data_IF_771062371231
#
_entry.id   IF_771062371231
#
_cell.length_a   1.000
_cell.length_b   1.000
_cell.length_c   1.000
_cell.angle_alpha   90.00
_cell.angle_beta   90.00
_cell.angle_gamma   90.00
#
_symmetry.space_group_name_H-M   'P 1'
#
loop_
_entity.id
_entity.type
_entity.pdbx_description
1 polymer ?
#
# COMPACT_ATOMS: atom_id res chain seq x y z
N UNK A 1 -26.54 16.35 6.52
CA UNK A 1 -26.16 15.97 4.98
C UNK A 1 -25.08 16.54 5.30
N UNK A 2 -24.70 17.26 4.91
CA UNK A 2 -22.79 17.30 4.69
C UNK A 2 -22.31 17.39 5.85
N UNK A 3 -22.55 17.93 7.02
CA UNK A 3 -21.77 17.65 8.27
C UNK A 3 -21.95 16.07 8.64
N UNK A 4 -22.80 14.94 8.22
CA UNK A 4 -22.77 13.80 8.78
C UNK A 4 -21.78 13.36 7.63
N UNK A 5 -21.38 13.29 6.45
CA UNK A 5 -20.88 12.56 5.40
C UNK A 5 -19.73 13.26 5.58
N UNK A 6 -19.00 14.68 5.92
CA UNK A 6 -17.83 14.91 6.31
C UNK A 6 -16.85 13.98 7.63
N UNK A 7 -18.56 13.57 8.85
CA UNK A 7 -17.74 12.79 10.47
C UNK A 7 -17.90 11.45 9.53
N UNK A 8 -18.40 11.14 8.56
CA UNK A 8 -18.43 9.34 8.04
C UNK A 8 -16.81 9.60 7.28
N UNK A 9 -16.35 10.32 6.17
CA UNK A 9 -15.14 10.91 5.97
C UNK A 9 -14.05 10.52 7.15
N UNK A 10 -14.11 11.22 8.16
CA UNK A 10 -13.07 11.15 8.90
C UNK A 10 -12.78 10.17 9.18
N UNK A 11 -14.14 9.14 9.97
CA UNK A 11 -13.95 8.01 10.39
C UNK A 11 -13.08 6.88 9.41
N UNK A 12 -13.28 6.92 7.95
CA UNK A 12 -13.09 5.97 7.38
C UNK A 12 -12.00 6.52 7.13
N UNK A 13 -10.93 7.72 6.88
CA UNK A 13 -9.65 8.39 7.06
C UNK A 13 -8.97 7.95 8.13
N UNK A 14 -9.76 7.87 9.09
CA UNK A 14 -8.63 7.38 10.49
C UNK A 14 -8.39 5.86 10.01
N UNK A 15 -9.22 5.06 9.39
CA UNK A 15 -8.94 3.94 9.43
C UNK A 15 -8.27 3.33 8.03
N UNK A 16 -8.01 3.96 7.00
CA UNK A 16 -7.12 3.79 6.39
C UNK A 16 -5.70 4.29 6.51
N UNK A 17 -5.13 5.55 7.31
CA UNK A 17 -4.50 5.66 7.89
C UNK A 17 -3.45 4.89 8.87
N UNK A 18 -5.05 3.94 9.79
CA UNK A 18 -4.18 3.10 10.34
C UNK A 18 -4.01 1.79 9.76
N UNK A 19 -4.28 1.40 8.89
CA UNK A 19 -4.21 0.66 7.97
C UNK A 19 -2.75 0.69 7.00
N UNK A 20 -2.69 1.64 6.92
CA UNK A 20 -1.32 2.45 6.01
C UNK A 20 0.05 2.18 7.34
N UNK A 21 -0.75 2.51 8.06
CA UNK A 21 0.79 2.43 9.62
C UNK A 21 1.13 1.14 9.48
N UNK A 22 -0.15 0.52 10.26
CA UNK A 22 0.44 -1.00 10.09
C UNK A 22 0.93 -2.03 9.33
N UNK A 23 0.42 -1.69 8.07
CA UNK A 23 1.26 -1.77 7.11
C UNK A 23 3.07 -1.56 6.89
N UNK A 24 3.15 -0.34 6.83
CA UNK A 24 4.72 0.04 7.54
C UNK A 24 5.03 -0.39 8.60
N UNK A 25 4.69 -0.67 9.58
CA UNK A 25 5.22 -1.76 10.30
C UNK A 25 5.42 -2.89 10.12
N UNK A 26 4.78 -3.80 9.22
CA UNK A 26 5.03 -5.32 8.95
C UNK A 26 5.96 -4.76 7.87
N UNK A 27 6.15 -4.21 6.95
CA UNK A 27 6.93 -3.97 6.02
C UNK A 27 8.25 -3.71 6.44
N UNK A 28 8.52 -3.18 7.29
CA UNK A 28 9.72 -3.02 8.14
C UNK A 28 10.24 -4.27 8.79
N UNK A 29 9.40 -4.84 9.80
CA UNK A 29 9.95 -5.75 9.97
C UNK A 29 10.31 -6.66 9.51
N UNK A 30 9.37 -7.11 8.07
CA UNK A 30 9.69 -8.26 7.05
C UNK A 30 11.10 -7.46 6.64
N UNK A 31 11.46 -6.21 6.29
CA UNK A 31 12.64 -6.04 5.87
C UNK A 31 14.24 -6.70 6.75
N UNK A 32 13.78 -6.14 8.16
CA UNK A 32 14.63 -6.67 9.18
C UNK A 32 14.65 -7.93 9.25
N UNK A 33 13.93 -8.23 9.30
CA UNK A 33 14.04 -10.01 9.25
C UNK A 33 14.65 -10.56 7.52
N UNK A 34 14.35 -10.11 6.37
CA UNK A 34 15.04 -10.70 5.86
C UNK A 34 16.28 -10.52 5.52
N UNK A 35 16.54 -8.78 6.03
CA UNK A 35 18.42 -8.91 6.00
C UNK A 35 18.81 -9.66 6.90
N UNK A 36 18.72 -10.39 8.24
CA UNK A 36 18.95 -10.99 9.52
C UNK A 36 19.02 -12.45 9.16
N UNK A 37 17.87 -12.99 8.13
CA UNK A 37 17.81 -14.74 7.95
C UNK A 37 18.16 -14.63 6.50
N UNK A 38 18.97 -13.36 5.70
CA UNK A 38 19.41 -13.29 4.11
C UNK A 38 20.53 -14.48 4.18
N UNK A 39 21.52 -14.47 5.09
CA UNK A 39 22.74 -15.41 4.91
C UNK A 39 22.46 -16.81 5.53
N UNK A 40 21.59 -16.56 6.14
CA UNK A 40 21.35 -18.43 6.83
C UNK A 40 20.29 -19.33 5.48
N UNK A 41 19.32 -18.20 4.90
CA UNK A 41 18.49 -18.96 4.17
C UNK A 41 19.22 -19.26 2.91
N UNK A 42 19.92 -18.19 2.37
CA UNK A 42 20.76 -18.85 1.40
C UNK A 42 21.69 -20.44 1.48
N UNK A 43 21.93 -20.65 2.56
CA UNK A 43 22.26 -22.24 2.76
C UNK A 43 21.26 -22.89 2.53
N UNK A 44 20.27 -22.80 2.92
CA UNK A 44 18.60 -23.96 2.93
C UNK A 44 18.48 -23.84 1.49
N UNK A 45 18.41 -22.39 1.13
CA UNK A 45 17.97 -22.67 -0.29
C UNK A 45 18.83 -23.25 -1.62
N UNK A 46 20.05 -22.98 -1.10
CA UNK A 46 20.84 -23.92 -1.90
C UNK A 46 21.05 -25.67 -1.89
N UNK A 47 20.77 -25.92 -0.38
CA UNK A 47 20.27 -27.45 -0.12
C UNK A 47 18.97 -27.91 -0.66
N UNK A 48 18.23 -27.10 -0.48
CA UNK A 48 16.73 -27.83 -1.00
C UNK A 48 16.61 -27.41 -2.76
N UNK A 49 17.02 -26.57 -3.43
CA UNK A 49 16.38 -26.79 -4.94
C UNK A 49 17.12 -27.31 -5.23
N UNK A 50 18.76 -27.31 -5.82
CA UNK A 50 20.14 -28.01 -6.12
C UNK A 50 20.48 -27.25 -7.12
N UNK A 51 20.13 -25.47 -6.57
CA UNK A 51 20.14 -24.71 -7.62
C UNK A 51 21.52 -23.95 -7.96
N UNK A 52 22.05 -25.07 -8.73
CA UNK A 52 23.22 -24.32 -9.67
C UNK A 52 23.90 -22.83 -9.96
N UNK A 53 23.06 -21.95 -9.20
CA UNK A 53 23.45 -20.16 -9.25
C UNK A 53 24.59 -20.50 -8.46
N UNK A 54 25.77 -19.09 -8.86
CA UNK A 54 26.98 -19.10 -8.00
C UNK A 54 25.91 -18.20 -7.29
N UNK A 55 26.72 -18.56 -5.86
CA UNK A 55 26.34 -17.28 -4.38
C UNK A 55 25.84 -16.41 -4.76
N UNK A 56 27.45 -15.19 -5.16
CA UNK A 56 27.31 -13.85 -5.66
C UNK A 56 25.97 -13.67 -6.76
N UNK A 57 25.55 -14.30 -7.16
CA UNK A 57 24.90 -14.25 -8.19
C UNK A 57 23.25 -13.88 -7.40
N UNK A 58 23.23 -15.29 -6.66
CA UNK A 58 21.80 -15.47 -5.40
C UNK A 58 21.92 -14.35 -4.78
N UNK A 59 23.32 -13.43 -3.82
CA UNK A 59 22.89 -13.10 -3.04
C UNK A 59 22.65 -11.14 -3.60
N UNK A 60 23.36 -10.89 -5.01
CA UNK A 60 23.40 -9.77 -5.74
C UNK A 60 21.76 -9.77 -6.36
N UNK A 61 20.79 -11.01 -6.24
CA UNK A 61 19.34 -10.84 -6.58
C UNK A 61 18.34 -10.72 -5.54
N UNK A 62 18.78 -11.24 -4.14
CA UNK A 62 18.14 -11.12 -3.14
C UNK A 62 18.51 -9.27 -2.59
N UNK A 63 19.85 -8.69 -2.49
CA UNK A 63 19.88 -7.32 -2.83
C UNK A 63 19.34 -6.15 -3.48
N UNK A 64 19.24 -6.50 -4.76
CA UNK A 64 18.49 -5.67 -5.70
C UNK A 64 17.03 -5.97 -5.46
N UNK A 65 16.10 -7.45 -5.09
CA UNK A 65 14.88 -7.50 -4.65
C UNK A 65 14.13 -6.21 -3.24
N UNK A 66 15.39 -6.01 -2.16
CA UNK A 66 15.61 -5.29 -1.49
C UNK A 66 15.13 -4.10 -1.86
N UNK A 67 16.35 -3.51 -2.61
CA UNK A 67 16.04 -2.04 -2.88
C UNK A 67 15.11 -1.81 -3.85
N UNK A 68 14.75 -2.49 -4.67
CA UNK A 68 13.31 -2.52 -5.53
C UNK A 68 11.92 -1.96 -4.13
N UNK A 69 12.10 -3.14 -3.61
CA UNK A 69 11.11 -3.31 -2.61
C UNK A 69 11.06 -1.42 -1.79
N UNK A 70 12.13 -1.11 -1.55
CA UNK A 70 12.30 -0.27 -0.50
C UNK A 70 12.13 0.95 -1.27
N UNK A 71 12.74 1.40 -2.69
CA UNK A 71 12.40 2.54 -3.49
C UNK A 71 10.49 2.28 -3.80
N UNK A 72 9.98 1.39 -4.00
CA UNK A 72 8.36 1.13 -3.88
C UNK A 72 8.14 1.57 -3.35
N UNK A 73 8.30 1.07 -1.94
CA UNK A 73 7.96 1.84 -0.55
C UNK A 73 8.00 3.33 -0.84
N UNK A 74 8.96 3.91 -0.61
CA UNK A 74 9.27 5.39 -0.35
C UNK A 74 8.06 5.70 -1.53
N UNK A 75 8.03 5.68 -2.83
CA UNK A 75 6.72 6.25 -3.74
C UNK A 75 5.38 5.97 -3.52
N UNK A 76 4.99 4.67 -2.71
CA UNK A 76 3.51 4.16 -2.34
C UNK A 76 3.81 5.30 -0.97
N UNK A 77 4.19 5.21 0.15
CA UNK A 77 4.28 6.02 1.17
C UNK A 77 4.09 7.62 0.84
N UNK A 78 4.58 8.23 0.04
CA UNK A 78 4.84 9.80 -0.66
C UNK A 78 3.37 9.53 -1.29
N UNK A 79 3.28 9.05 -2.24
CA UNK A 79 1.85 9.07 -3.09
C UNK A 79 0.35 9.16 -1.75
N UNK A 80 0.47 8.36 -0.92
CA UNK A 80 -0.06 8.02 0.15
C UNK A 80 -0.23 9.23 1.09
N UNK A 81 0.94 9.77 1.53
CA UNK A 81 0.82 11.27 2.33
C UNK A 81 0.30 12.01 1.51
N UNK A 82 0.24 12.46 0.18
CA UNK A 82 0.02 13.10 -0.58
C UNK A 82 -1.65 13.44 -0.82
N UNK A 83 -2.08 11.97 -1.03
CA UNK A 83 -3.39 11.61 -1.34
C UNK A 83 -4.41 12.31 -0.12
N UNK A 84 -3.64 11.82 1.29
CA UNK A 84 -4.26 12.32 2.49
C UNK A 84 -4.30 13.87 2.93
N UNK A 85 -3.28 14.52 2.44
CA UNK A 85 -3.03 15.98 2.56
C UNK A 85 -3.62 16.44 1.40
N UNK A 86 -3.95 16.38 0.36
CA UNK A 86 -4.96 17.21 -0.69
C UNK A 86 -5.79 16.63 -0.77
N UNK A 87 -6.51 15.75 -0.21
CA UNK A 87 -8.02 15.31 -0.45
C UNK A 87 -8.57 15.30 -1.68
N UNK A 88 -7.78 15.27 -2.64
CA UNK A 88 -8.61 15.47 -4.06
C UNK A 88 -8.49 14.01 -4.56
N UNK A 89 -9.76 13.27 -5.55
CA UNK A 89 -10.43 12.40 -5.92
C UNK A 89 -9.24 12.27 -6.96
N UNK A 90 -8.40 13.46 -7.44
CA UNK A 90 -7.02 12.68 -8.29
C UNK A 90 -6.02 11.92 -7.57
N UNK A 91 -6.19 12.49 -6.27
CA UNK A 91 -4.60 12.06 -5.63
C UNK A 91 -5.13 10.78 -5.37
N UNK A 92 -6.05 10.29 -4.78
CA UNK A 92 -6.68 9.07 -4.63
C UNK A 92 -6.96 8.23 -5.57
N UNK A 93 -7.11 8.53 -7.23
CA UNK A 93 -6.80 7.25 -8.22
C UNK A 93 -5.29 7.18 -8.88
N UNK A 94 -4.24 8.04 -8.44
CA UNK A 94 -3.36 7.72 -8.67
C UNK A 94 -2.36 6.88 -7.61
N UNK A 95 -2.72 7.17 -6.36
CA UNK A 95 -2.37 6.03 -5.45
C UNK A 95 -2.96 4.55 -5.42
N UNK A 96 -4.08 4.56 -6.18
CA UNK A 96 -5.06 2.82 -6.37
C UNK A 96 -4.14 2.45 -7.58
N UNK A 97 -4.22 3.25 -8.38
CA UNK A 97 -2.98 2.87 -9.70
C UNK A 97 -1.54 2.13 -8.81
N UNK A 98 -0.98 2.91 -8.50
CA UNK A 98 0.45 3.05 -7.54
C UNK A 98 0.32 1.18 -6.85
N UNK A 99 -0.64 1.18 -5.65
CA UNK A 99 -1.26 0.18 -5.39
C UNK A 99 -1.16 -1.00 -5.72
N UNK A 100 -1.90 -0.58 -6.83
CA UNK A 100 -2.65 -2.29 -8.07
C UNK A 100 -1.07 -2.62 -8.63
N UNK A 101 -0.56 -1.78 -8.95
CA UNK A 101 0.94 -2.04 -9.49
C UNK A 101 1.88 -2.98 -8.79
N UNK A 102 2.11 -2.28 -7.10
CA UNK A 102 2.42 -3.05 -5.76
C UNK A 102 1.89 -4.39 -5.56
N UNK A 103 0.61 -4.19 -5.62
CA UNK A 103 -0.34 -5.82 -5.44
C UNK A 103 0.17 -6.62 -6.50
N UNK A 104 0.40 -6.29 -8.01
CA UNK A 104 0.52 -7.25 -8.73
C UNK A 104 2.57 -7.77 -8.59
N UNK A 105 3.36 -7.15 -8.14
CA UNK A 105 4.21 -7.07 -8.19
C UNK A 105 4.73 -8.08 -6.73
N UNK A 106 3.61 -7.42 -5.68
CA UNK A 106 3.88 -8.61 -4.26
C UNK A 106 3.23 -10.37 -4.78
N UNK A 107 2.52 -10.25 -5.85
CA UNK A 107 1.86 -11.14 -5.81
C UNK A 107 2.66 -12.39 -6.61
N UNK A 108 3.69 -11.77 -7.58
CA UNK A 108 5.20 -12.35 -7.64
C UNK A 108 5.97 -12.83 -7.00
N UNK A 109 6.10 -11.94 -5.65
CA UNK A 109 6.83 -12.15 -4.42
C UNK A 109 6.37 -13.32 -3.27
N UNK A 110 4.98 -13.34 -3.44
CA UNK A 110 4.12 -14.48 -3.01
C UNK A 110 4.17 -15.74 -2.64
N UNK A 111 4.13 -15.62 -4.22
CA UNK A 111 4.44 -17.15 -4.91
C UNK A 111 5.58 -17.53 -4.38
N UNK A 112 6.98 -16.61 -4.06
CA UNK A 112 8.44 -17.22 -3.72
C UNK A 112 8.26 -17.54 -2.16
N UNK A 113 7.88 -16.24 -1.44
CA UNK A 113 7.46 -16.74 0.27
C UNK A 113 6.19 -16.36 0.43
N UNK A 114 5.52 -17.42 1.16
CA UNK A 114 4.58 -17.47 2.09
C UNK A 114 4.16 -16.02 3.18
N UNK A 115 5.63 -15.54 3.80
CA UNK A 115 5.25 -14.72 4.52
C UNK A 115 5.43 -13.49 3.81
N UNK A 116 5.23 -13.36 2.36
CA UNK A 116 4.83 -12.16 1.89
C UNK A 116 3.33 -11.72 1.86
N UNK A 117 2.34 -13.04 2.23
CA UNK A 117 0.86 -12.80 2.31
C UNK A 117 0.00 -11.85 3.07
N UNK A 118 0.47 -11.85 4.44
CA UNK A 118 -0.13 -10.77 5.48
C UNK A 118 0.13 -9.16 4.22
N UNK A 119 1.38 -8.68 3.78
CA UNK A 119 1.48 -7.94 2.95
C UNK A 119 0.57 -7.47 1.98
N UNK A 120 0.59 -8.50 1.23
CA UNK A 120 -0.15 -8.28 0.18
C UNK A 120 -1.78 -8.18 0.71
N UNK A 121 -2.82 -8.53 1.82
CA UNK A 121 -3.52 -8.61 1.97
C UNK A 121 -3.71 -6.79 2.02
N UNK A 122 -3.21 -6.92 3.23
CA UNK A 122 -3.14 -5.28 3.98
C UNK A 122 -3.03 -4.35 2.78
N UNK A 123 -2.38 -4.37 1.63
CA UNK A 123 -2.37 -3.48 0.53
C UNK A 123 -3.42 -3.75 -0.34
N UNK A 124 -4.52 -5.25 -0.49
CA UNK A 124 -5.46 -5.02 -0.90
C UNK A 124 -6.74 -4.28 -0.27
N UNK A 125 -6.74 -4.21 1.12
CA UNK A 125 -7.77 -3.61 1.40
C UNK A 125 -7.20 -2.00 1.53
N UNK A 126 -5.85 -1.75 1.60
CA UNK A 126 -5.91 -0.38 1.18
C UNK A 126 -6.14 0.05 -0.01
N UNK A 127 -5.73 -0.87 -0.74
CA UNK A 127 -6.85 -0.29 -2.09
C UNK A 127 -8.12 -0.25 -2.41
N UNK A 128 -8.37 -1.33 -1.55
CA UNK A 128 -10.05 -0.83 -1.61
C UNK A 128 -10.44 0.43 -0.60
N UNK A 129 -9.82 0.75 0.54
CA UNK A 129 -10.31 1.95 1.04
C UNK A 129 -9.69 3.07 0.19
N UNK A 130 -8.93 3.35 -0.26
CA UNK A 130 -8.42 4.23 -1.56
C UNK A 130 -9.86 4.15 -2.25
N UNK A 131 -9.74 3.72 -2.92
CA UNK A 131 -11.25 3.48 -4.17
C UNK A 131 -12.92 3.56 -3.51
N UNK A 132 -12.66 3.27 -2.34
CA UNK A 132 -14.01 3.84 -1.64
C UNK A 132 -13.99 5.08 -0.95
N UNK A 133 -12.63 6.13 -0.64
CA UNK A 133 -12.63 7.32 -0.51
C UNK A 133 -12.93 7.92 -1.16
N UNK A 134 -12.25 7.85 -2.10
CA UNK A 134 -12.12 8.57 -3.85
C UNK A 134 -13.91 8.36 -4.25
N UNK A 135 -14.35 7.63 -3.86
CA UNK A 135 -15.89 7.75 -4.34
C UNK A 135 -16.64 8.37 -3.55
N UNK A 136 -16.55 8.17 -1.96
CA UNK A 136 -17.40 9.36 -1.39
C UNK A 136 -16.79 11.11 -1.71
N UNK A 137 -15.46 10.78 -1.62
CA UNK A 137 -15.21 12.38 -2.19
C UNK A 137 -15.64 12.77 -3.54
N UNK A 138 -15.99 12.29 -4.63
CA UNK A 138 -16.59 12.30 -5.32
C UNK A 138 -18.42 12.81 -5.38
N UNK A 139 -18.86 12.02 -4.52
CA UNK A 139 -20.24 12.36 -4.33
C UNK A 139 -20.83 13.38 -3.54
N UNK A 140 -19.44 13.55 -2.76
CA UNK A 140 -19.52 14.68 -1.76
C UNK A 140 -19.28 16.32 -2.56
N UNK A 141 -18.33 16.17 -4.04
CA UNK A 141 -18.04 17.27 -4.59
C UNK A 141 -19.18 17.52 -5.35
N UNK A 142 -19.88 16.18 -5.51
CA UNK A 142 -21.87 16.70 -7.06
C UNK A 142 -22.63 17.18 -6.24
N UNK A 143 -22.62 17.28 -4.29
CA UNK A 143 -23.22 17.68 -3.73
C UNK A 143 -24.05 19.23 -4.26
N UNK A 144 -25.44 19.76 -3.98
CA UNK A 144 -25.51 21.48 -4.92
C UNK A 144 -25.25 21.96 -3.52
N UNK A 145 -24.57 23.14 -3.46
CA UNK A 145 -24.29 23.67 -1.93
C UNK A 145 -25.39 24.63 -1.41
N UNK A 146 -25.44 24.46 -0.17
CA UNK A 146 -26.81 24.48 0.60
C UNK A 146 -27.29 25.48 0.95
N UNK A 147 -26.77 26.53 -0.47
CA UNK A 147 -27.43 27.95 0.21
C UNK A 147 -28.22 28.60 -0.65
N UNK A 148 -28.71 28.00 -1.66
CA UNK A 148 -29.86 28.08 -2.64
C UNK A 148 -31.20 27.84 -2.07
N UNK A 149 -31.32 27.37 -1.42
CA UNK A 149 -32.85 26.99 -0.92
C UNK A 149 -33.63 27.91 0.20
N UNK A 150 -32.90 28.91 0.44
CA UNK A 150 -33.12 30.00 1.42
C UNK A 150 -33.66 31.21 0.86
N UNK A 151 -33.56 31.48 -0.45
CA UNK A 151 -33.97 33.08 -1.07
C UNK A 151 -35.28 32.90 -1.65
N UNK A 152 -36.18 32.00 -1.84
CA UNK A 152 -37.54 31.95 -2.90
C UNK A 152 -38.18 32.16 -1.46
N UNK A 153 -38.61 32.57 -0.01
CA UNK A 153 -39.43 32.66 0.67
C UNK A 153 -39.85 33.79 0.87
#
# INVERSE_FOLDING_TARGET
MSQEVEFLYSRHERVFMLLLFIQFVLESLYAAVFVVRMRPSMFELEAMYNWEISPKTAEAILWTTLVIQVLFGIVYYCMAALAICTKRPKHFQMFAKTCLCGVVGLVLLAYADKFNLPIFFLRLLAYIYARFLQGLTASILLLPPANNANRNG
#
